data_IF_765742863587
#
_entry.id   IF_765742863587
#
_cell.length_a   1.000
_cell.length_b   1.000
_cell.length_c   1.000
_cell.angle_alpha   90.00
_cell.angle_beta   90.00
_cell.angle_gamma   90.00
#
_symmetry.space_group_name_H-M   'P 1'
#
loop_
_entity.id
_entity.type
_entity.pdbx_description
1 polymer ?
#
# COMPACT_ATOMS: atom_id res chain seq x y z
N UNK A 1 4.76 22.68 -13.99
CA UNK A 1 6.18 21.71 -13.79
C UNK A 1 5.86 21.43 -12.25
N UNK A 2 5.44 21.60 -11.17
CA UNK A 2 5.54 21.14 -10.48
C UNK A 2 4.72 19.56 -10.29
N UNK A 3 3.32 19.73 -10.57
CA UNK A 3 2.67 18.15 -11.11
C UNK A 3 3.25 17.30 -11.77
N UNK A 4 4.41 17.99 -12.61
CA UNK A 4 5.24 16.31 -12.97
C UNK A 4 6.14 15.50 -12.60
N UNK A 5 6.94 16.75 -11.66
CA UNK A 5 7.84 16.20 -10.37
C UNK A 5 7.34 15.37 -9.84
N UNK A 6 6.19 15.55 -9.11
CA UNK A 6 5.31 15.01 -8.65
C UNK A 6 4.98 13.50 -8.58
N UNK A 7 4.40 13.90 -9.92
CA UNK A 7 3.91 12.25 -10.52
C UNK A 7 5.37 11.24 -10.16
N UNK A 8 6.31 11.96 -11.34
CA UNK A 8 7.38 10.91 -11.37
C UNK A 8 7.79 10.73 -10.46
N UNK A 9 7.87 11.55 -8.75
CA UNK A 9 8.11 11.01 -7.42
C UNK A 9 7.62 9.96 -7.07
N UNK A 10 6.16 9.98 -7.02
CA UNK A 10 4.70 8.91 -6.64
C UNK A 10 5.35 7.01 -7.30
N UNK A 11 5.65 7.36 -8.89
CA UNK A 11 6.15 6.13 -9.30
C UNK A 11 7.68 5.45 -8.90
N UNK A 12 8.66 6.35 -8.44
CA UNK A 12 9.35 6.05 -7.96
C UNK A 12 8.93 5.20 -6.32
N UNK A 13 8.51 6.28 -5.89
CA UNK A 13 8.21 5.57 -4.84
C UNK A 13 7.27 4.50 -4.34
N UNK A 14 6.23 4.08 -5.51
CA UNK A 14 5.70 2.88 -5.56
C UNK A 14 6.75 1.82 -5.96
N UNK A 15 7.90 1.86 -6.97
CA UNK A 15 8.38 0.99 -7.06
C UNK A 15 9.55 0.44 -6.10
N UNK A 16 9.94 1.39 -4.89
CA UNK A 16 10.88 1.45 -4.01
C UNK A 16 9.59 0.26 -2.70
N UNK A 17 8.56 1.01 -2.34
CA UNK A 17 7.57 -0.02 -2.19
C UNK A 17 7.78 -1.22 -2.27
N UNK A 18 7.10 -1.32 -3.60
CA UNK A 18 7.02 -2.84 -4.38
C UNK A 18 8.05 -3.77 -3.86
N UNK A 19 9.41 -2.87 -4.33
CA UNK A 19 10.67 -3.59 -4.11
C UNK A 19 11.00 -4.53 -2.82
N UNK A 20 10.17 -3.66 -1.76
CA UNK A 20 10.22 -4.03 -0.04
C UNK A 20 9.57 -4.98 0.06
N UNK A 21 8.35 -5.00 -0.26
CA UNK A 21 7.40 -6.13 -0.13
C UNK A 21 7.49 -7.31 -1.07
N UNK A 22 8.04 -7.14 -1.97
CA UNK A 22 8.56 -8.53 -3.14
C UNK A 22 9.13 -9.13 -2.51
N UNK A 23 10.62 -8.82 -2.06
CA UNK A 23 11.60 -9.33 -1.18
C UNK A 23 11.03 -9.88 0.04
N UNK A 24 10.55 -9.46 0.83
CA UNK A 24 9.44 -10.12 2.09
C UNK A 24 8.37 -11.31 1.40
N UNK A 25 8.04 -11.49 1.04
CA UNK A 25 6.76 -12.58 -0.20
C UNK A 25 7.62 -13.49 -0.60
N UNK A 26 8.83 -13.30 -1.17
CA UNK A 26 10.22 -14.47 -1.54
C UNK A 26 10.70 -14.81 -0.62
N UNK A 27 10.85 -14.28 0.54
CA UNK A 27 11.64 -15.12 1.52
C UNK A 27 10.53 -15.67 2.73
N UNK A 28 9.08 -15.16 2.54
CA UNK A 28 8.14 -15.91 3.52
C UNK A 28 7.71 -17.49 3.12
N UNK A 29 7.99 -17.10 1.36
CA UNK A 29 7.36 -18.13 0.34
C UNK A 29 8.22 -19.27 0.46
N UNK A 30 9.99 -19.02 0.39
CA UNK A 30 10.81 -19.39 0.91
C UNK A 30 10.59 -20.51 1.69
N UNK A 31 10.69 -19.42 2.86
CA UNK A 31 10.82 -20.32 3.97
C UNK A 31 9.26 -21.10 4.39
N UNK A 32 8.64 -20.79 3.74
CA UNK A 32 6.98 -21.90 3.64
C UNK A 32 7.36 -23.11 3.55
N UNK A 33 8.26 -23.32 2.65
CA UNK A 33 8.73 -24.78 2.17
C UNK A 33 9.29 -25.75 3.55
N UNK A 34 10.07 -25.15 4.73
CA UNK A 34 9.76 -25.99 6.21
C UNK A 34 8.49 -25.93 6.61
N UNK A 35 7.16 -25.57 6.16
CA UNK A 35 6.10 -26.09 7.09
C UNK A 35 5.84 -27.46 6.45
N UNK A 36 5.90 -28.07 7.69
CA UNK A 36 5.48 -29.79 7.24
C UNK A 36 3.92 -30.12 7.59
N UNK A 37 3.02 -30.73 7.23
CA UNK A 37 1.62 -30.87 7.04
C UNK A 37 1.93 -31.86 8.53
N UNK A 38 2.91 -33.22 8.62
CA UNK A 38 2.95 -33.66 9.79
C UNK A 38 2.91 -33.15 11.20
N UNK A 39 3.40 -31.88 11.28
CA UNK A 39 4.34 -31.30 12.50
C UNK A 39 3.85 -29.68 12.02
N UNK A 40 2.78 -29.58 11.58
CA UNK A 40 2.32 -28.27 11.11
C UNK A 40 2.70 -27.48 12.63
N UNK A 41 2.17 -27.48 13.37
CA UNK A 41 1.54 -26.60 14.80
C UNK A 41 2.84 -26.55 15.42
N UNK A 42 4.17 -27.04 15.29
CA UNK A 42 5.46 -26.72 15.44
C UNK A 42 5.92 -25.94 14.50
N UNK A 43 6.28 -26.45 13.27
CA UNK A 43 7.07 -25.94 11.94
C UNK A 43 6.26 -24.75 11.75
N UNK A 44 5.04 -25.21 11.91
CA UNK A 44 4.16 -23.06 11.56
C UNK A 44 4.16 -22.35 12.06
N UNK A 45 4.65 -22.70 13.61
CA UNK A 45 5.46 -21.47 15.14
C UNK A 45 6.47 -21.26 14.65
N UNK A 46 7.19 -21.79 14.13
CA UNK A 46 8.34 -21.83 13.69
C UNK A 46 8.89 -20.70 12.18
N UNK A 47 7.92 -21.04 11.44
CA UNK A 47 8.07 -20.11 10.46
C UNK A 47 7.28 -18.76 10.65
N UNK A 48 6.15 -18.83 11.95
CA UNK A 48 5.54 -17.59 12.04
C UNK A 48 6.83 -16.65 12.73
N UNK A 49 7.40 -16.85 13.73
CA UNK A 49 8.50 -16.22 14.24
C UNK A 49 9.20 -15.54 13.40
N UNK A 50 10.17 -16.64 12.02
CA UNK A 50 10.85 -16.29 11.45
C UNK A 50 10.47 -15.15 10.51
N UNK A 51 9.09 -14.67 9.98
CA UNK A 51 8.19 -13.76 8.86
C UNK A 51 8.01 -12.68 9.89
N UNK A 52 7.68 -12.99 11.51
CA UNK A 52 7.58 -11.86 12.08
C UNK A 52 8.84 -11.13 12.29
N UNK A 53 10.02 -11.72 12.52
CA UNK A 53 11.16 -11.00 12.91
C UNK A 53 11.86 -10.82 11.61
N UNK A 54 11.48 -11.24 10.41
CA UNK A 54 11.72 -10.09 9.09
C UNK A 54 10.45 -8.88 8.86
N UNK A 55 9.52 -9.19 9.25
CA UNK A 55 8.59 -7.89 8.89
C UNK A 55 9.52 -6.79 9.72
N UNK A 56 9.75 -6.63 11.30
CA UNK A 56 9.84 -5.61 12.12
C UNK A 56 11.11 -4.82 11.28
N UNK A 57 12.25 -5.18 10.40
CA UNK A 57 12.93 -4.32 10.01
C UNK A 57 12.55 -3.90 8.87
N UNK A 58 11.46 -4.67 7.87
CA UNK A 58 11.18 -3.96 6.64
C UNK A 58 9.99 -3.14 6.58
N UNK A 59 9.22 -3.08 7.64
CA UNK A 59 8.62 -2.08 8.31
C UNK A 59 9.43 -0.80 8.53
N UNK A 60 10.21 -0.96 8.97
CA UNK A 60 10.93 0.05 9.62
C UNK A 60 11.81 0.75 8.11
N UNK A 61 12.15 -0.27 7.52
CA UNK A 61 12.88 0.73 6.03
C UNK A 61 11.60 1.30 5.29
N UNK A 62 10.28 0.47 5.30
CA UNK A 62 9.23 1.02 4.21
C UNK A 62 8.48 2.41 5.30
N UNK A 63 8.81 2.21 6.34
CA UNK A 63 8.50 3.58 7.24
C UNK A 63 9.27 4.65 6.75
N UNK A 64 11.06 4.67 7.04
CA UNK A 64 11.78 5.66 6.63
C UNK A 64 11.42 6.27 5.05
N UNK A 65 11.59 5.19 4.07
CA UNK A 65 11.74 5.44 2.90
C UNK A 65 9.93 6.42 2.76
N UNK A 66 9.07 5.76 3.43
CA UNK A 66 8.04 6.87 3.22
C UNK A 66 8.21 8.03 3.61
N UNK A 67 8.53 8.54 4.98
CA UNK A 67 9.28 10.13 5.37
C UNK A 67 9.91 10.74 4.63
N UNK A 68 11.21 10.27 4.11
CA UNK A 68 11.74 10.06 2.80
C UNK A 68 10.87 10.87 1.65
N UNK A 69 10.20 10.21 1.06
CA UNK A 69 9.11 10.56 0.26
C UNK A 69 8.19 11.91 0.37
N UNK A 70 7.35 11.64 2.09
CA UNK A 70 6.54 12.30 2.30
C UNK A 70 6.98 14.28 2.52
N UNK A 71 8.58 13.73 2.83
CA UNK A 71 9.15 15.57 3.21
C UNK A 71 9.87 15.88 1.64
N UNK A 72 10.31 15.21 0.98
CA UNK A 72 10.29 15.49 -0.40
C UNK A 72 9.02 16.33 -1.20
N UNK A 73 7.81 15.58 -1.40
CA UNK A 73 6.70 15.30 -2.12
C UNK A 73 6.01 16.64 -1.28
N UNK A 74 6.04 16.83 0.12
CA UNK A 74 5.16 18.15 0.25
C UNK A 74 6.17 19.64 0.63
N UNK A 75 7.62 19.21 -0.35
CA UNK A 75 8.12 20.65 -0.17
C UNK A 75 8.45 20.78 -1.69
N UNK A 76 7.74 19.98 -2.61
CA UNK A 76 7.34 19.97 -4.25
C UNK A 76 6.02 20.98 -4.25
N UNK A 77 4.93 20.33 -3.28
CA UNK A 77 3.68 21.26 -3.41
C UNK A 77 3.34 22.01 -2.41
N UNK A 78 4.61 22.43 -1.44
CA UNK A 78 4.15 23.73 -0.40
C UNK A 78 5.55 24.90 -0.40
N UNK A 79 6.39 23.99 -1.02
CA UNK A 79 7.74 24.62 -0.42
C UNK A 79 8.21 24.48 0.89
N UNK A 80 7.48 23.66 1.62
CA UNK A 80 7.79 23.61 2.75
C UNK A 80 7.70 21.85 3.28
N UNK A 81 8.79 21.60 4.06
CA UNK A 81 9.08 20.27 4.20
C UNK A 81 8.82 20.04 6.08
N UNK A 82 9.08 18.49 6.69
CA UNK A 82 8.88 18.26 7.80
C UNK A 82 10.72 17.81 8.36
N UNK A 83 10.76 18.19 9.57
CA UNK A 83 12.58 18.00 10.04
C UNK A 83 12.47 15.85 9.50
N UNK A 84 13.85 15.39 10.12
CA UNK A 84 14.32 14.71 9.60
C UNK A 84 13.27 13.31 10.69
N UNK A 85 12.83 12.47 10.12
CA UNK A 85 12.64 10.54 10.95
C UNK A 85 13.20 10.79 12.20
N UNK A 86 14.94 10.65 11.54
CA UNK A 86 15.76 10.38 12.94
C UNK A 86 16.90 11.51 12.77
N UNK A 87 17.73 12.18 14.01
CA UNK A 87 18.59 13.06 14.13
C UNK A 87 17.71 14.10 14.29
N UNK A 88 19.22 15.58 14.21
CA UNK A 88 17.97 16.93 13.95
C UNK A 88 18.56 17.11 12.53
N UNK A 89 17.69 18.19 12.29
CA UNK A 89 18.01 18.87 10.84
C UNK A 89 18.74 20.52 11.67
N UNK A 90 20.42 19.83 11.35
CA UNK A 90 21.16 21.21 11.72
C UNK A 90 21.22 22.33 10.25
N UNK A 91 20.56 23.05 10.15
CA UNK A 91 20.88 24.20 9.30
C UNK A 91 19.52 24.31 8.29
N UNK A 92 19.93 25.19 7.05
CA UNK A 92 19.15 25.24 6.11
C UNK A 92 18.32 24.54 4.93
N UNK A 93 17.85 23.44 4.99
CA UNK A 93 17.41 22.97 4.39
C UNK A 93 17.01 22.78 2.72
N UNK A 94 17.92 22.38 1.66
CA UNK A 94 17.45 23.02 0.46
C UNK A 94 16.21 21.16 -0.35
N UNK A 95 15.86 21.66 -1.16
CA UNK A 95 15.22 20.77 -2.37
C UNK A 95 16.24 19.85 -2.94
N UNK A 96 17.62 20.18 -2.73
CA UNK A 96 18.93 19.06 -3.30
C UNK A 96 19.05 18.35 -2.46
N UNK A 97 19.05 18.32 -1.27
CA UNK A 97 19.15 17.49 -0.15
C UNK A 97 18.07 16.83 -0.10
N UNK A 98 16.67 17.15 -0.14
CA UNK A 98 15.53 16.39 -0.01
C UNK A 98 15.62 15.52 -1.17
N UNK A 99 15.76 15.66 -2.24
CA UNK A 99 16.11 14.68 -3.55
C UNK A 99 17.22 13.68 -2.77
N UNK A 100 18.50 14.13 -2.50
CA UNK A 100 19.23 13.19 -2.17
C UNK A 100 18.89 12.25 -1.41
N UNK A 101 18.35 12.51 0.02
CA UNK A 101 17.77 11.80 1.01
C UNK A 101 16.94 10.73 0.16
N UNK A 102 15.84 11.17 -0.82
CA UNK A 102 14.84 10.56 -1.16
C UNK A 102 16.10 9.32 -2.34
N UNK A 103 16.81 9.70 -2.98
CA UNK A 103 17.39 8.92 -3.93
C UNK A 103 18.34 7.77 -3.09
N UNK A 104 18.61 8.15 -2.22
CA UNK A 104 19.23 6.99 -1.77
C UNK A 104 18.25 6.03 -0.76
N UNK A 105 17.03 6.44 -0.60
CA UNK A 105 16.40 4.82 -0.74
C UNK A 105 15.43 4.20 -1.81
N UNK A 106 15.16 5.22 -2.85
CA UNK A 106 15.13 4.72 -3.97
C UNK A 106 15.58 4.31 -4.88
N UNK A 107 17.48 3.98 -4.25
CA UNK A 107 18.57 3.27 -5.05
C UNK A 107 18.64 3.88 -6.50
N UNK A 108 18.26 4.83 -7.02
CA UNK A 108 18.11 5.38 -8.31
C UNK A 108 18.87 7.01 -8.19
N UNK A 109 20.24 6.78 -9.00
CA UNK A 109 21.18 7.78 -9.02
C UNK A 109 20.21 9.28 -9.57
N UNK A 110 20.21 10.13 -9.10
CA UNK A 110 19.56 11.53 -9.50
C UNK A 110 20.66 12.65 -10.40
N UNK A 111 19.98 12.84 -11.45
CA UNK A 111 20.66 13.96 -11.94
C UNK A 111 20.83 15.14 -11.59
N UNK A 112 21.55 16.24 -11.07
CA UNK A 112 21.40 17.67 -10.44
C UNK A 112 19.89 18.05 -11.44
N UNK A 113 19.45 18.96 -10.54
CA UNK A 113 18.53 20.61 -11.18
C UNK A 113 18.53 21.53 -10.70
N UNK A 114 18.19 22.47 -11.71
CA UNK A 114 18.18 24.06 -11.42
C UNK A 114 17.78 24.40 -10.23
N UNK A 115 17.09 23.76 -9.62
CA UNK A 115 16.45 24.60 -8.19
C UNK A 115 17.16 23.70 -7.11
N UNK A 116 18.35 22.60 -6.82
CA UNK A 116 18.35 22.12 -6.03
C UNK A 116 18.76 22.57 -4.83
N UNK A 117 19.34 24.05 -5.58
CA UNK A 117 19.85 25.26 -4.05
C UNK A 117 18.44 25.87 -3.76
N UNK A 118 17.21 26.00 -4.00
CA UNK A 118 16.35 26.08 -3.20
C UNK A 118 15.83 25.77 -2.00
N UNK A 119 15.94 26.93 -1.08
CA UNK A 119 15.64 26.97 0.30
C UNK A 119 14.08 26.02 0.51
N UNK A 120 14.03 25.18 1.82
CA UNK A 120 13.02 24.84 1.76
C UNK A 120 12.36 25.43 3.47
N UNK A 121 11.63 25.70 3.66
CA UNK A 121 11.15 25.96 4.96
C UNK A 121 10.54 24.53 5.70
N UNK A 122 11.27 24.52 7.10
CA UNK A 122 11.24 23.19 7.83
C UNK A 122 9.98 23.75 8.64
N UNK A 123 8.69 23.28 8.79
CA UNK A 123 7.93 23.10 9.51
C UNK A 123 7.83 22.42 11.00
N UNK A 124 7.83 22.90 12.19
CA UNK A 124 7.87 22.18 13.43
C UNK A 124 6.58 20.85 13.32
N UNK A 125 6.94 19.84 14.04
CA UNK A 125 6.43 18.71 13.54
C UNK A 125 7.03 17.60 14.27
N UNK A 126 6.00 16.67 15.38
CA UNK A 126 6.17 15.59 15.72
C UNK A 126 6.14 14.59 15.03
N UNK A 127 6.75 13.63 14.25
CA UNK A 127 6.63 12.47 14.29
C UNK A 127 5.16 11.33 14.18
N UNK A 128 4.35 10.83 14.19
CA UNK A 128 3.55 9.73 14.49
C UNK A 128 4.53 8.27 14.78
N UNK A 129 4.82 7.71 15.98
CA UNK A 129 5.27 6.66 16.45
C UNK A 129 4.13 5.52 16.32
N UNK A 130 5.37 4.78 15.81
CA UNK A 130 4.52 3.39 15.13
C UNK A 130 4.14 2.73 16.14
N UNK A 131 2.69 2.23 16.41
CA UNK A 131 1.98 0.78 17.17
C UNK A 131 3.03 -0.78 16.95
N UNK A 132 4.34 -0.91 17.34
CA UNK A 132 4.30 -2.04 16.71
C UNK A 132 3.85 -3.02 17.30
N UNK A 133 2.99 -3.02 18.80
CA UNK A 133 2.35 -4.28 19.18
C UNK A 133 1.25 -4.60 18.27
N UNK A 134 0.40 -3.52 17.63
CA UNK A 134 -0.64 -3.57 17.60
C UNK A 134 -0.19 -4.28 15.25
N UNK A 135 0.64 -4.13 15.08
CA UNK A 135 1.97 -4.21 13.45
C UNK A 135 1.90 -6.02 14.21
N UNK A 136 2.38 -5.78 14.77
CA UNK A 136 3.47 -7.66 15.25
C UNK A 136 1.56 -8.50 15.17
N UNK A 137 0.57 -7.81 16.21
CA UNK A 137 -0.87 -8.83 16.02
C UNK A 137 -1.47 -8.91 15.16
N UNK A 138 -1.22 -7.56 14.34
CA UNK A 138 -2.54 -7.78 13.22
C UNK A 138 -1.44 -8.73 11.79
N UNK A 139 -0.33 -9.32 11.87
CA UNK A 139 1.00 -9.59 11.05
C UNK A 139 0.68 -10.90 11.72
N UNK A 140 0.15 -11.60 12.90
CA UNK A 140 0.69 -12.62 13.50
C UNK A 140 -1.08 -13.52 13.01
N UNK A 141 -1.70 -12.37 13.25
CA UNK A 141 -3.64 -13.08 12.53
C UNK A 141 -3.05 -13.27 11.45
N UNK A 142 -3.13 -12.70 10.12
CA UNK A 142 -3.14 -12.23 9.00
C UNK A 142 -2.31 -13.70 8.33
N UNK A 143 -1.15 -13.78 8.72
CA UNK A 143 -0.17 -14.80 8.38
C UNK A 143 -0.45 -16.02 8.81
N UNK A 144 -1.45 -16.58 10.51
CA UNK A 144 -1.46 -17.17 10.63
C UNK A 144 -2.97 -18.33 9.67
N UNK A 145 -3.98 -17.54 9.77
CA UNK A 145 -4.91 -17.32 9.30
C UNK A 145 -4.80 -17.81 7.42
N UNK A 146 -3.92 -16.91 7.06
CA UNK A 146 -3.57 -17.42 5.57
C UNK A 146 -2.37 -18.71 5.35
N UNK A 147 -2.36 -19.18 6.18
CA UNK A 147 -1.50 -20.12 6.16
C UNK A 147 -1.83 -21.32 7.17
N UNK A 148 -1.13 -21.42 7.92
CA UNK A 148 -1.13 -23.02 9.01
C UNK A 148 -2.41 -23.06 9.33
N UNK A 149 -3.58 -22.06 9.72
CA UNK A 149 -4.59 -22.66 10.09
C UNK A 149 -5.31 -23.25 8.79
N UNK A 150 -5.31 -22.20 7.80
CA UNK A 150 -6.12 -23.25 6.61
C UNK A 150 -5.30 -24.80 6.19
N UNK A 151 -4.16 -24.68 6.03
CA UNK A 151 -3.79 -26.03 6.42
C UNK A 151 -4.56 -27.15 6.67
N UNK A 152 -4.44 -26.68 8.15
CA UNK A 152 -5.29 -27.12 9.37
C UNK A 152 -6.53 -27.61 8.99
N UNK A 153 -7.02 -26.85 8.28
CA UNK A 153 -8.82 -26.95 8.45
C UNK A 153 -9.02 -27.82 7.36
N UNK A 154 -8.09 -28.25 6.34
CA UNK A 154 -8.03 -29.19 5.31
C UNK A 154 -7.53 -30.15 5.60
N UNK A 155 -6.85 -30.73 6.49
CA UNK A 155 -6.68 -31.60 7.31
C UNK A 155 -7.80 -32.20 7.99
N UNK A 156 -8.12 -31.37 8.99
CA UNK A 156 -9.26 -31.35 9.80
C UNK A 156 -10.60 -32.21 8.89
N UNK A 157 -10.83 -31.73 7.98
CA UNK A 157 -11.91 -31.83 7.16
C UNK A 157 -12.00 -33.08 6.26
N UNK A 158 -10.70 -33.34 5.76
CA UNK A 158 -10.39 -34.85 5.47
C UNK A 158 -10.59 -36.13 6.43
N UNK A 159 -9.87 -35.59 7.67
CA UNK A 159 -9.82 -36.60 8.92
C UNK A 159 -11.51 -37.00 9.20
N UNK A 160 -12.45 -36.13 9.20
CA UNK A 160 -13.37 -36.13 9.13
C UNK A 160 -14.95 -36.84 8.80
N UNK A 161 -14.28 -36.92 7.38
CA UNK A 161 -15.10 -38.07 6.48
C UNK A 161 -15.07 -39.20 6.69
N UNK A 162 -16.02 -39.82 6.64
CA UNK A 162 -16.34 -41.38 7.51
C UNK A 162 -15.42 -42.20 6.22
N UNK A 163 -14.32 -42.02 5.41
CA UNK A 163 -13.89 -42.78 4.40
C UNK A 163 -12.52 -42.99 5.29
N UNK A 164 -12.44 -44.65 5.23
CA UNK A 164 -10.60 -45.36 6.25
C UNK A 164 -10.12 -45.09 5.26
N UNK A 165 -8.56 -44.51 5.55
CA UNK A 165 -7.41 -44.34 4.73
C UNK A 165 -7.54 -42.97 3.39
N UNK A 166 -8.49 -42.46 4.03
CA UNK A 166 -8.55 -41.59 2.91
C UNK A 166 -7.07 -40.12 3.12
N UNK A 167 -6.80 -39.99 4.60
CA UNK A 167 -5.54 -39.33 4.46
C UNK A 167 -4.21 -39.67 3.75
N UNK A 168 -4.16 -41.27 3.31
CA UNK A 168 -3.13 -42.00 2.85
C UNK A 168 -3.64 -42.00 1.06
N UNK A 169 -4.91 -41.28 0.88
CA UNK A 169 -5.12 -41.30 0.03
C UNK A 169 -4.60 -40.74 -1.19
N UNK A 170 -3.90 -41.14 -2.80
CA UNK A 170 -2.91 -40.01 -3.53
C UNK A 170 -3.87 -38.82 -4.04
N UNK A 171 -5.38 -39.22 -3.92
CA UNK A 171 -5.96 -37.58 -3.87
C UNK A 171 -6.34 -36.55 -3.00
N UNK A 172 -6.10 -37.55 -1.80
CA UNK A 172 -6.00 -36.12 -0.70
C UNK A 172 -4.68 -35.57 -0.59
N UNK A 173 -3.50 -36.94 -0.81
CA UNK A 173 -2.15 -36.13 -0.86
C UNK A 173 -1.97 -34.85 -1.94
N UNK A 174 -2.66 -35.19 -3.14
CA UNK A 174 -2.43 -33.76 -4.40
C UNK A 174 -3.50 -32.87 -3.85
N UNK A 175 -4.76 -33.01 -2.83
CA UNK A 175 -5.42 -31.82 -2.81
C UNK A 175 -4.41 -30.90 -1.19
N UNK A 176 -4.04 -31.90 -0.85
CA UNK A 176 -2.71 -31.51 0.47
C UNK A 176 -1.79 -30.34 -0.34
N UNK A 177 -1.34 -31.34 -1.00
CA UNK A 177 0.20 -30.31 -1.69
C UNK A 177 -0.74 -29.18 -2.66
N UNK A 178 -1.96 -28.89 -2.92
CA UNK A 178 -2.30 -27.95 -3.05
C UNK A 178 -3.08 -26.73 -2.10
N UNK A 179 -3.04 -26.95 -1.33
CA UNK A 179 -3.56 -26.15 0.22
C UNK A 179 -2.05 -25.97 0.27
N UNK A 180 -1.16 -26.38 0.00
CA UNK A 180 0.33 -26.22 1.06
C UNK A 180 0.88 -25.46 0.15
N UNK A 181 0.44 -25.51 -1.36
CA UNK A 181 1.02 -24.93 -2.25
C UNK A 181 0.10 -22.92 -2.31
N UNK A 182 -0.66 -23.19 -2.32
CA UNK A 182 -1.91 -21.67 -2.07
C UNK A 182 -2.01 -21.33 -0.14
N UNK A 183 -1.71 -21.84 0.12
CA UNK A 183 -1.02 -21.58 1.76
C UNK A 183 0.04 -20.47 1.66
N UNK A 184 1.10 -20.92 1.11
CA UNK A 184 2.10 -20.42 0.66
C UNK A 184 2.27 -19.15 0.09
N UNK A 185 1.13 -19.35 -0.94
CA UNK A 185 1.28 -17.68 -1.64
C UNK A 185 0.23 -17.02 -1.22
N UNK A 186 -0.37 -17.45 -0.24
CA UNK A 186 -1.37 -15.97 0.52
C UNK A 186 -1.10 -15.51 1.22
N UNK A 187 -0.08 -16.57 2.18
CA UNK A 187 1.05 -15.97 3.11
C UNK A 187 2.24 -15.22 2.46
N UNK A 188 2.55 -15.61 1.35
CA UNK A 188 3.63 -14.35 0.76
C UNK A 188 3.00 -12.99 0.57
N UNK A 189 1.74 -12.68 0.12
CA UNK A 189 0.85 -11.72 -0.08
C UNK A 189 0.68 -11.06 1.07
N UNK A 190 0.15 -11.56 2.20
CA UNK A 190 -0.36 -11.51 3.63
C UNK A 190 1.49 -10.41 3.96
N UNK A 191 2.52 -11.16 4.10
CA UNK A 191 3.95 -10.72 4.35
C UNK A 191 4.18 -9.21 3.51
N UNK A 192 4.11 -9.50 2.53
CA UNK A 192 4.32 -8.37 1.41
C UNK A 192 3.45 -7.11 2.12
N UNK A 193 1.91 -7.43 2.07
CA UNK A 193 0.76 -5.96 2.48
C UNK A 193 1.78 -5.78 3.79
N UNK A 194 1.84 -6.65 4.94
CA UNK A 194 2.38 -6.47 6.63
C UNK A 194 3.64 -5.14 6.79
N UNK A 195 4.59 -5.57 5.35
CA UNK A 195 6.02 -5.45 5.17
C UNK A 195 5.58 -3.41 5.42
N UNK A 196 4.71 -3.88 3.77
CA UNK A 196 4.13 -2.35 3.07
C UNK A 196 3.60 -1.01 4.85
N UNK A 197 2.93 -1.83 5.22
CA UNK A 197 2.23 -1.10 6.70
C UNK A 197 2.60 -0.21 7.26
N UNK A 198 4.39 -0.37 7.70
CA UNK A 198 4.57 0.83 8.16
C UNK A 198 5.54 2.32 7.48
N UNK A 199 5.22 2.22 5.90
CA UNK A 199 5.17 3.63 5.29
C UNK A 199 3.69 3.46 5.11
N UNK A 200 2.70 2.98 4.92
CA UNK A 200 1.30 3.26 5.06
C UNK A 200 0.67 3.90 6.15
N UNK A 201 1.24 3.45 7.05
CA UNK A 201 0.88 4.46 8.73
C UNK A 201 1.34 5.27 8.45
N UNK A 202 2.64 5.54 8.37
CA UNK A 202 3.23 7.02 8.68
C UNK A 202 2.61 7.72 7.85
N UNK A 203 2.42 7.59 6.66
CA UNK A 203 1.56 8.29 5.50
C UNK A 203 0.65 8.59 5.96
N UNK A 204 -0.42 7.78 6.57
CA UNK A 204 -1.84 8.30 6.92
C UNK A 204 -1.50 9.17 8.42
N UNK A 205 -0.73 8.78 9.60
CA UNK A 205 -0.96 9.72 10.54
C UNK A 205 -0.10 10.98 10.95
N UNK A 206 0.96 10.45 9.68
CA UNK A 206 1.45 12.17 9.31
C UNK A 206 0.56 13.37 8.68
N UNK A 207 -0.27 12.58 7.30
CA UNK A 207 -1.41 13.47 7.12
C UNK A 207 -2.03 13.58 7.69
N UNK A 208 -2.66 13.27 8.61
CA UNK A 208 -3.62 13.91 9.57
C UNK A 208 -3.65 14.17 10.21
N UNK A 209 -1.56 14.73 11.32
CA UNK A 209 -1.38 15.71 11.95
C UNK A 209 -0.64 17.03 10.99
N UNK A 210 -0.38 17.01 9.90
CA UNK A 210 -0.38 17.82 8.95
C UNK A 210 -1.36 19.04 8.50
N UNK A 211 -0.96 20.13 9.18
CA UNK A 211 -1.74 21.16 8.71
C UNK A 211 -1.81 21.92 7.64
N UNK A 212 -0.74 21.66 6.47
CA UNK A 212 -1.01 21.83 5.23
C UNK A 212 -2.11 20.70 4.37
N UNK A 213 -2.26 19.66 4.66
CA UNK A 213 -2.87 18.90 4.44
C UNK A 213 -4.43 18.99 4.19
N UNK A 214 -5.27 19.28 3.06
CA UNK A 214 -6.45 19.49 3.04
C UNK A 214 -6.92 18.86 2.34
N UNK A 215 -6.80 17.15 1.98
CA UNK A 215 -7.24 16.29 1.54
C UNK A 215 -6.38 14.86 1.62
N UNK A 216 -6.93 13.82 0.78
CA UNK A 216 -6.56 12.74 0.36
C UNK A 216 -6.68 12.56 -1.08
N UNK A 217 -5.94 11.64 -1.80
CA UNK A 217 -6.30 10.85 -2.76
C UNK A 217 -5.51 9.21 -2.51
N UNK A 218 -5.82 8.74 -3.29
CA UNK A 218 -5.24 7.24 -3.64
C UNK A 218 -4.57 7.55 -4.95
N UNK A 219 -3.42 6.94 -5.07
CA UNK A 219 -2.29 6.99 -6.52
C UNK A 219 -1.85 5.17 -6.26
N UNK A 220 -2.12 5.08 -7.79
CA UNK A 220 -2.33 3.33 -7.87
C UNK A 220 -1.03 3.38 -9.05
N UNK A 221 0.01 2.13 -9.05
CA UNK A 221 0.68 1.90 -10.04
C UNK A 221 0.14 1.93 -11.67
N UNK A 222 1.14 1.06 -12.21
CA UNK A 222 0.52 1.04 -13.65
C UNK A 222 -0.01 -0.55 -13.60
N UNK A 223 -0.59 -1.52 -13.01
CA UNK A 223 -1.68 -2.27 -13.35
C UNK A 223 -2.22 -3.27 -11.85
N UNK A 224 -3.08 -1.86 -11.10
CA UNK A 224 -3.93 -1.96 -9.98
C UNK A 224 -4.59 -3.05 -9.96
N UNK A 225 -5.09 -3.62 -9.10
CA UNK A 225 -6.44 -3.65 -8.69
C UNK A 225 -8.04 -3.08 -8.94
N UNK A 226 -8.85 -3.93 -9.22
CA UNK A 226 -10.31 -3.23 -9.41
C UNK A 226 -10.79 -1.99 -8.36
N UNK A 227 -10.60 -2.75 -7.33
CA UNK A 227 -10.68 -1.09 -6.32
C UNK A 227 -9.74 -0.26 -6.06
N UNK A 228 -8.45 -0.72 -6.39
CA UNK A 228 -7.64 0.51 -6.00
C UNK A 228 -7.70 1.39 -7.31
N UNK A 229 -8.24 0.60 -8.62
CA UNK A 229 -8.76 1.69 -9.52
C UNK A 229 -9.82 2.55 -9.37
N UNK A 230 -10.48 1.93 -8.87
CA UNK A 230 -12.06 2.69 -8.49
C UNK A 230 -11.66 3.46 -7.45
N UNK A 231 -10.60 3.15 -6.45
CA UNK A 231 -10.37 4.61 -5.77
C UNK A 231 -9.86 5.64 -5.99
N UNK A 232 -8.90 5.45 -7.21
CA UNK A 232 -8.21 6.33 -7.55
C UNK A 232 -8.87 7.08 -8.89
N UNK A 233 -9.51 6.68 -9.36
CA UNK A 233 -10.88 7.07 -9.97
C UNK A 233 -11.89 8.03 -9.80
N UNK A 234 -11.73 8.36 -8.17
CA UNK A 234 -12.43 9.12 -7.28
C UNK A 234 -11.65 10.44 -7.43
N UNK A 235 -10.19 10.78 -7.38
CA UNK A 235 -9.59 11.84 -7.30
C UNK A 235 -9.31 12.21 -5.16
N UNK A 236 -9.07 13.56 -5.60
CA UNK A 236 -9.09 13.99 -3.89
C UNK A 236 -10.39 13.74 -3.54
N UNK A 237 -10.23 13.52 -2.20
CA UNK A 237 -11.14 13.49 -1.25
C UNK A 237 -10.67 14.54 0.04
N UNK A 238 -11.59 15.60 0.21
CA UNK A 238 -10.80 16.84 1.13
C UNK A 238 -11.87 16.76 2.51
N UNK A 239 -11.27 17.26 3.74
CA UNK A 239 -11.16 17.59 4.79
C UNK A 239 -12.36 18.34 5.10
N UNK A 240 -12.85 19.12 4.82
CA UNK A 240 -13.46 20.32 4.73
C UNK A 240 -14.13 21.06 3.48
N UNK A 241 -15.89 21.35 3.84
CA UNK A 241 -16.33 22.19 2.54
C UNK A 241 -15.36 23.28 1.90
N UNK A 242 -14.56 23.66 2.33
CA UNK A 242 -13.74 24.91 2.23
C UNK A 242 -12.70 24.60 1.20
N UNK A 243 -12.61 23.13 1.79
CA UNK A 243 -11.39 22.18 1.07
C UNK A 243 -12.05 22.27 -0.44
N UNK A 244 -12.98 21.57 -0.61
CA UNK A 244 -13.39 21.06 -1.74
C UNK A 244 -14.13 22.06 -2.50
N UNK A 245 -13.98 22.90 -2.69
CA UNK A 245 -14.41 24.25 -3.56
C UNK A 245 -13.45 24.47 -4.77
N UNK A 246 -13.80 24.32 -6.23
CA UNK A 246 -13.17 24.90 -7.05
C UNK A 246 -14.34 25.83 -8.03
N UNK A 247 -13.91 26.99 -8.42
CA UNK A 247 -14.67 27.31 -9.43
C UNK A 247 -14.24 26.86 -10.46
N UNK A 248 -14.48 25.70 -11.36
CA UNK A 248 -13.67 25.48 -12.66
C UNK A 248 -14.42 24.00 -13.20
N UNK A 249 -15.23 24.18 -14.06
CA UNK A 249 -15.57 23.06 -15.19
C UNK A 249 -15.87 21.77 -14.83
N UNK A 250 -16.55 21.26 -14.74
CA UNK A 250 -16.70 20.03 -14.46
C UNK A 250 -18.49 20.04 -13.72
N UNK A 251 -19.66 18.83 -13.86
CA UNK A 251 -20.83 19.14 -13.42
C UNK A 251 -19.93 18.37 -11.94
N UNK A 252 -20.49 18.79 -11.03
CA UNK A 252 -20.15 18.58 -9.53
C UNK A 252 -20.99 17.32 -8.83
N UNK A 253 -20.26 16.26 -9.18
CA UNK A 253 -20.59 15.00 -8.22
C UNK A 253 -20.20 15.26 -6.77
N UNK A 254 -21.36 15.32 -6.50
CA UNK A 254 -20.88 15.41 -5.07
C UNK A 254 -19.57 14.93 -4.34
N UNK A 255 -19.18 15.90 -4.00
CA UNK A 255 -17.63 15.25 -3.48
C UNK A 255 -17.69 14.51 -2.35
N UNK A 256 -17.33 13.30 -2.06
CA UNK A 256 -18.07 12.58 -0.70
C UNK A 256 -17.81 13.42 0.51
N UNK A 257 -18.56 14.08 1.46
CA UNK A 257 -17.89 14.28 2.65
C UNK A 257 -17.87 13.13 3.43
N UNK A 258 -16.53 12.87 4.35
CA UNK A 258 -15.94 11.17 5.15
C UNK A 258 -15.06 11.62 6.08
N UNK A 259 -15.08 12.22 7.43
CA UNK A 259 -14.11 11.96 8.18
C UNK A 259 -13.36 10.56 8.01
N UNK A 260 -13.94 9.59 8.14
CA UNK A 260 -13.45 8.45 7.52
C UNK A 260 -13.13 7.86 6.33
N UNK A 261 -13.25 8.63 5.10
CA UNK A 261 -13.12 8.73 3.97
C UNK A 261 -11.38 8.12 3.42
N UNK A 262 -10.56 8.02 4.55
CA UNK A 262 -9.24 8.03 4.44
C UNK A 262 -9.42 6.61 4.96
N UNK A 263 -10.13 6.19 6.01
CA UNK A 263 -10.41 4.63 6.06
C UNK A 263 -10.36 3.82 4.98
N UNK A 264 -11.82 3.96 3.89
CA UNK A 264 -11.86 3.23 2.98
C UNK A 264 -10.38 3.66 2.41
N UNK A 265 -9.72 4.87 1.98
CA UNK A 265 -8.47 4.72 1.18
C UNK A 265 -7.22 4.15 1.93
N UNK A 266 -7.51 3.52 2.82
CA UNK A 266 -6.25 2.54 3.43
C UNK A 266 -6.36 0.92 3.37
N UNK A 267 -8.10 0.71 2.71
CA UNK A 267 -7.87 -1.01 2.33
C UNK A 267 -7.15 -1.11 1.39
N UNK A 268 -5.80 -2.39 1.83
CA UNK A 268 -5.53 -2.81 1.02
C UNK A 268 -5.54 -4.45 1.13
N UNK A 269 -5.84 -4.99 -0.16
CA UNK A 269 -5.46 -6.86 -0.13
C UNK A 269 -3.53 -7.42 -0.23
N UNK A 270 -3.50 -8.05 0.16
CA UNK A 270 -2.47 -8.98 0.08
C UNK A 270 -1.78 -8.53 -1.97
N UNK A 271 -0.97 -8.58 -1.90
CA UNK A 271 0.11 -8.27 -2.91
C UNK A 271 -0.38 -6.73 -3.53
N UNK A 272 -1.31 -5.78 -2.75
CA UNK A 272 -1.47 -4.80 -3.82
C UNK A 272 -0.49 -3.40 -2.95
N UNK A 273 0.31 -3.11 -3.87
CA UNK A 273 1.45 -1.74 -3.64
C UNK A 273 0.60 -0.84 -3.46
N UNK A 274 -0.70 -0.75 -3.37
CA UNK A 274 -1.39 0.57 -3.33
C UNK A 274 -0.73 2.06 -2.08
N UNK A 275 -1.37 3.31 -2.62
CA UNK A 275 -0.87 4.28 -1.93
C UNK A 275 -1.53 5.00 -1.64
N UNK A 276 -2.36 5.80 -0.39
CA UNK A 276 -3.15 7.14 -0.15
C UNK A 276 -1.83 8.22 0.14
N UNK A 277 -2.03 9.39 -0.49
CA UNK A 277 -0.98 10.38 -0.83
C UNK A 277 -1.96 11.37 0.12
N UNK A 278 -1.25 12.37 0.87
CA UNK A 278 -2.34 13.75 1.19
C UNK A 278 -2.02 14.57 0.15
N UNK A 279 -3.32 15.26 -0.33
CA UNK A 279 -3.34 16.60 -0.99
C UNK A 279 -2.85 18.04 -0.24
N UNK A 280 -2.40 18.81 -0.92
CA UNK A 280 -2.17 20.08 -0.31
C UNK A 280 -2.36 21.56 -1.13
N UNK A 281 -2.89 20.99 -2.93
CA UNK A 281 -3.53 21.98 -3.25
C UNK A 281 -4.63 21.78 -3.88
N UNK A 282 -5.89 22.49 -4.21
CA UNK A 282 -7.03 22.40 -4.40
C UNK A 282 -7.17 22.01 -6.08
N UNK A 283 -5.94 22.46 -6.50
CA UNK A 283 -5.85 22.05 -7.90
C UNK A 283 -6.53 20.53 -8.14
N UNK A 284 -7.16 20.28 -8.78
CA UNK A 284 -7.38 18.97 -9.22
C UNK A 284 -7.04 17.67 -8.96
N UNK A 285 -6.66 17.28 -8.09
CA UNK A 285 -5.60 15.90 -8.06
C UNK A 285 -6.10 15.19 -8.76
N UNK A 286 -6.34 14.69 -9.94
CA UNK A 286 -6.01 13.38 -10.85
C UNK A 286 -4.78 13.37 -11.48
N UNK A 287 -4.25 12.22 -11.21
CA UNK A 287 -2.88 12.02 -12.15
C UNK A 287 -3.75 11.16 -13.27
N UNK A 288 -2.83 11.53 -14.47
CA UNK A 288 -3.20 10.67 -16.07
C UNK A 288 -4.07 9.92 -15.66
N UNK A 289 -3.43 9.06 -14.69
CA UNK A 289 -4.19 7.26 -14.50
C UNK A 289 -5.63 7.75 -13.98
N UNK A 290 -5.34 8.19 -13.19
CA UNK A 290 -6.83 8.52 -12.45
C UNK A 290 -7.46 9.42 -13.11
N UNK A 291 -7.66 10.12 -13.72
CA UNK A 291 -8.21 11.14 -14.99
C UNK A 291 -8.87 8.89 -15.76
N UNK A 292 -7.89 8.60 -16.43
CA UNK A 292 -8.40 7.49 -17.28
C UNK A 292 -9.10 6.47 -16.85
N UNK A 293 -8.95 6.12 -15.48
CA UNK A 293 -10.15 4.94 -14.62
C UNK A 293 -11.41 5.76 -14.36
N UNK A 294 -11.30 7.41 -14.04
CA UNK A 294 -12.72 8.09 -14.00
C UNK A 294 -13.10 8.11 -15.16
N UNK A 295 -12.66 8.10 -15.56
CA UNK A 295 -13.39 7.75 -17.69
C UNK A 295 -14.61 6.89 -17.99
N UNK A 296 -13.24 5.53 -17.64
CA UNK A 296 -13.39 4.39 -18.04
C UNK A 296 -14.71 3.71 -16.61
N UNK A 297 -14.50 4.59 -15.57
CA UNK A 297 -15.35 4.18 -14.60
C UNK A 297 -17.05 4.87 -14.90
N UNK A 298 -16.78 5.82 -15.30
CA UNK A 298 -18.10 6.47 -15.76
C UNK A 298 -18.69 5.88 -17.26
N UNK A 299 -18.03 5.21 -18.00
CA UNK A 299 -18.42 4.70 -19.29
C UNK A 299 -19.09 3.11 -18.60
N UNK A 300 -17.86 2.53 -17.94
CA UNK A 300 -18.00 0.73 -18.32
C UNK A 300 -19.25 0.99 -17.15
N UNK A 301 -19.60 1.80 -15.95
CA UNK A 301 -20.31 1.52 -14.61
C UNK A 301 -21.97 2.29 -15.24
N UNK A 302 -22.45 3.00 -16.77
CA UNK A 302 -23.68 3.83 -17.19
C UNK A 302 -24.63 2.95 -16.60
N UNK A 303 -25.40 3.00 -16.52
CA UNK A 303 -26.85 2.43 -15.58
C UNK A 303 -26.80 1.82 -14.94
N UNK A 304 -25.64 1.46 -14.18
CA UNK A 304 -25.28 0.33 -12.93
C UNK A 304 -25.27 1.08 -12.17
N UNK A 305 -25.41 0.43 -10.72
CA UNK A 305 -25.22 0.91 -9.92
C UNK A 305 -24.91 0.22 -8.15
N UNK A 306 -24.20 0.26 -6.95
CA UNK A 306 -24.31 -0.40 -6.46
C UNK A 306 -23.25 -1.93 -6.39
N UNK A 307 -23.50 -3.00 -6.44
CA UNK A 307 -22.88 -3.85 -6.39
C UNK A 307 -22.27 -4.71 -7.77
N UNK A 308 -23.38 -3.96 -8.55
CA UNK A 308 -23.41 -4.58 -10.22
C UNK A 308 -22.70 -3.63 -11.28
N UNK A 309 -22.26 -2.31 -10.36
CA UNK A 309 -21.53 -1.51 -10.79
C UNK A 309 -19.73 -2.18 -10.91
N UNK A 310 -19.77 -2.25 -9.07
CA UNK A 310 -18.55 -2.49 -8.84
C UNK A 310 -18.15 -4.42 -9.99
N UNK A 311 -18.73 -5.05 -9.91
CA UNK A 311 -18.92 -6.42 -10.63
C UNK A 311 -18.12 -5.84 -11.92
N UNK A 312 -19.22 -5.13 -12.97
CA UNK A 312 -18.78 -4.59 -14.06
C UNK A 312 -17.15 -4.03 -14.01
N UNK A 313 -17.02 -3.04 -13.20
CA UNK A 313 -15.93 -2.45 -12.89
C UNK A 313 -14.59 -3.77 -13.10
N UNK A 314 -15.07 -4.31 -12.04
CA UNK A 314 -13.70 -5.73 -11.78
C UNK A 314 -13.76 -6.24 -13.38
N UNK A 315 -14.65 -6.80 -14.00
CA UNK A 315 -14.67 -7.72 -15.32
C UNK A 315 -13.61 -6.65 -16.37
N UNK A 316 -14.03 -5.25 -16.46
CA UNK A 316 -12.81 -4.24 -17.27
C UNK A 316 -11.91 -4.25 -16.45
N UNK A 317 -11.43 -4.43 -15.42
CA UNK A 317 -10.04 -4.24 -15.03
C UNK A 317 -9.15 -5.35 -15.08
N UNK A 318 -9.78 -6.51 -14.76
CA UNK A 318 -9.18 -7.71 -14.98
C UNK A 318 -8.78 -8.34 -16.33
N UNK A 319 -9.65 -7.55 -17.22
CA UNK A 319 -9.60 -7.58 -18.69
C UNK A 319 -8.63 -7.03 -18.81
N UNK A 320 -8.35 -6.03 -19.20
CA UNK A 320 -6.72 -5.18 -18.93
C UNK A 320 -5.73 -5.65 -18.65
N UNK A 321 -6.02 -6.20 -16.96
CA UNK A 321 -4.47 -6.78 -16.60
C UNK A 321 -4.19 -7.58 -17.00
N UNK A 322 -4.92 -9.07 -17.72
CA UNK A 322 -4.54 -10.09 -18.31
C UNK A 322 -4.21 -9.61 -19.84
N UNK A 323 -4.59 -8.80 -20.97
CA UNK A 323 -3.95 -7.91 -21.71
C UNK A 323 -2.56 -7.17 -21.72
N UNK A 324 -1.86 -6.76 -20.66
CA UNK A 324 -1.11 -6.17 -20.26
C UNK A 324 0.63 -7.13 -19.99
#
# INVERSE_FOLDING_TARGET
MPQRESVALFDVYWRTQARTGANVAARALAEWSRVSPTTLAASGRAWLAFVLALLGRERARSREAAASFYRLYRALETSATLPPLSGTADGPVTLGELRDDWAQFAGTPRAPQSNDEELVQVDDFDWPEPDETAQDSAARVALAVTGPARVREAIDQASNLTERGRLDSADFLNELDEVMRDAGVNTAGAADREALRGGRELIRDASRADRRVIGWARVTDGSPCAFCAMLASRGAVYRSEAGAFFEGRGRATEIPRDPDALAELEQYHNGCHCQAVPVYSRADFLTPQARQYAQEWAEVTRGLAGADARREWRRHIDAQRRSS
#
